data_IF_107452243336
#
_entry.id   IF_107452243336
#
_cell.length_a   1.000
_cell.length_b   1.000
_cell.length_c   1.000
_cell.angle_alpha   90.00
_cell.angle_beta   90.00
_cell.angle_gamma   90.00
#
_symmetry.space_group_name_H-M   'P 1'
#
loop_
_entity.id
_entity.type
_entity.pdbx_description
1 polymer ?
#
# COMPACT_ATOMS: atom_id res chain seq x y z
N UNK A 1 16.06 35.04 -26.46
CA UNK A 1 16.36 33.21 -26.31
C UNK A 1 15.23 33.23 -25.92
N UNK A 2 14.17 32.24 -25.90
CA UNK A 2 13.01 31.84 -25.10
C UNK A 2 13.86 30.85 -24.10
N UNK A 3 13.29 31.63 -22.85
CA UNK A 3 13.59 31.23 -21.71
C UNK A 3 12.31 29.87 -21.98
N UNK A 4 12.91 28.71 -21.36
CA UNK A 4 11.86 27.14 -21.12
C UNK A 4 11.71 27.12 -19.28
N UNK A 5 11.04 27.76 -18.83
CA UNK A 5 11.68 26.93 -16.72
C UNK A 5 11.36 25.62 -17.16
N UNK A 6 12.16 24.97 -16.33
CA UNK A 6 12.14 23.42 -16.18
C UNK A 6 10.87 22.72 -15.74
N UNK A 7 10.18 23.52 -15.10
CA UNK A 7 8.75 23.21 -14.60
C UNK A 7 7.51 22.67 -15.55
N UNK A 8 7.88 23.80 -16.72
CA UNK A 8 7.12 23.33 -18.14
C UNK A 8 7.39 21.68 -18.52
N UNK A 9 8.68 21.42 -18.33
CA UNK A 9 9.29 20.23 -18.98
C UNK A 9 8.54 19.31 -18.20
N UNK A 10 8.18 19.29 -16.94
CA UNK A 10 7.70 18.60 -15.67
C UNK A 10 6.44 18.39 -16.33
N UNK A 11 5.79 19.32 -16.58
CA UNK A 11 4.36 19.69 -16.87
C UNK A 11 4.47 18.34 -17.87
N UNK A 12 4.96 18.53 -19.19
CA UNK A 12 4.91 17.73 -20.31
C UNK A 12 5.06 16.85 -20.30
N UNK A 13 5.70 16.10 -19.02
CA UNK A 13 6.32 14.51 -18.89
C UNK A 13 5.06 14.10 -18.18
N UNK A 14 4.54 15.02 -17.18
CA UNK A 14 3.51 14.52 -16.36
C UNK A 14 1.96 14.33 -17.12
N UNK A 15 1.95 15.35 -17.91
CA UNK A 15 0.31 14.99 -19.17
C UNK A 15 0.77 13.93 -20.23
N UNK A 16 1.98 14.07 -20.34
CA UNK A 16 2.41 12.47 -21.70
C UNK A 16 2.13 11.14 -20.43
N UNK A 17 2.50 11.14 -19.21
CA UNK A 17 1.93 10.08 -18.53
C UNK A 17 0.71 9.70 -18.55
N UNK A 18 0.17 11.07 -18.04
CA UNK A 18 -1.29 11.00 -17.60
C UNK A 18 -2.10 10.50 -19.18
N UNK A 19 -1.59 11.32 -20.27
CA UNK A 19 -2.23 10.65 -21.56
C UNK A 19 -2.25 8.82 -21.55
N UNK A 20 -1.06 8.71 -21.56
CA UNK A 20 -0.36 7.02 -21.77
C UNK A 20 -0.86 6.28 -20.86
N UNK A 21 -1.50 6.87 -19.15
CA UNK A 21 -2.91 6.34 -18.73
C UNK A 21 -3.88 5.99 -19.12
N UNK A 22 -4.04 6.95 -19.41
CA UNK A 22 -5.94 7.10 -20.13
C UNK A 22 -6.30 6.51 -20.87
N UNK A 23 -5.31 5.97 -21.84
CA UNK A 23 -5.39 5.37 -23.12
C UNK A 23 -4.75 3.96 -22.86
N UNK A 24 -4.46 3.39 -21.55
CA UNK A 24 -4.54 2.09 -21.42
C UNK A 24 -5.76 1.37 -20.98
N UNK A 25 -5.87 -0.24 -20.93
CA UNK A 25 -7.04 -0.62 -21.19
C UNK A 25 -7.40 -1.18 -19.99
N UNK A 26 -9.35 -1.26 -19.94
CA UNK A 26 -10.37 -1.30 -19.16
C UNK A 26 -10.78 0.32 -17.65
N UNK A 27 -11.61 1.11 -18.30
CA UNK A 27 -11.74 2.00 -17.38
C UNK A 27 -12.09 1.95 -16.12
N UNK A 28 -12.71 0.38 -16.21
CA UNK A 28 -13.33 -0.24 -14.93
C UNK A 28 -11.80 -0.38 -13.65
N UNK A 29 -11.03 -0.53 -14.12
CA UNK A 29 -9.82 -1.04 -13.37
C UNK A 29 -8.96 0.42 -13.17
N UNK A 30 -9.88 1.38 -13.16
CA UNK A 30 -8.59 3.06 -13.36
C UNK A 30 -8.59 3.14 -11.97
N UNK A 31 -7.65 3.80 -11.62
CA UNK A 31 -7.50 4.40 -9.94
C UNK A 31 -7.49 5.73 -10.40
N UNK A 32 -8.43 5.74 -9.91
CA UNK A 32 -8.82 7.57 -10.36
C UNK A 32 -8.01 8.60 -9.75
N UNK A 33 -8.04 7.98 -8.04
CA UNK A 33 -6.85 8.95 -7.18
C UNK A 33 -6.07 9.12 -7.80
N UNK A 34 -5.15 8.41 -8.23
CA UNK A 34 -3.77 8.44 -8.54
C UNK A 34 -3.77 9.17 -10.19
N UNK A 35 -5.05 9.20 -11.01
CA UNK A 35 -5.24 10.23 -12.44
C UNK A 35 -5.04 11.53 -11.72
N UNK A 36 -5.93 11.98 -10.80
CA UNK A 36 -5.93 13.06 -9.65
C UNK A 36 -4.91 13.27 -9.34
N UNK A 37 -3.88 12.35 -8.98
CA UNK A 37 -2.77 12.76 -8.19
C UNK A 37 -1.79 13.71 -9.73
N UNK A 38 -1.38 12.64 -10.34
CA UNK A 38 -0.97 13.35 -11.37
C UNK A 38 -1.19 14.44 -12.48
N UNK A 39 -2.64 14.88 -12.10
CA UNK A 39 -3.06 15.81 -13.27
C UNK A 39 -2.80 17.02 -12.13
N UNK A 40 -2.73 16.75 -10.75
CA UNK A 40 -2.91 17.99 -10.04
C UNK A 40 -1.40 18.13 -9.87
N UNK A 41 -0.23 17.11 -9.98
CA UNK A 41 1.13 17.79 -10.35
C UNK A 41 1.36 18.45 -11.23
N UNK A 42 1.24 18.37 -12.50
CA UNK A 42 1.36 18.63 -13.75
C UNK A 42 0.46 20.07 -13.84
N UNK A 43 -0.50 20.54 -13.38
CA UNK A 43 -0.63 21.65 -12.68
C UNK A 43 0.01 22.72 -11.57
N UNK A 44 0.20 22.30 -10.66
CA UNK A 44 1.07 22.60 -9.64
C UNK A 44 2.82 23.27 -10.70
N UNK A 45 3.41 22.32 -11.43
CA UNK A 45 3.85 22.13 -11.98
C UNK A 45 4.16 23.38 -12.87
N UNK A 46 2.96 23.77 -13.72
CA UNK A 46 2.55 24.56 -14.50
C UNK A 46 2.66 26.02 -13.71
N UNK A 47 2.13 26.22 -12.23
CA UNK A 47 2.02 27.19 -11.43
C UNK A 47 3.54 27.65 -11.49
N UNK A 48 4.13 26.81 -10.67
CA UNK A 48 5.50 27.02 -10.29
C UNK A 48 6.66 27.22 -11.50
N UNK A 49 5.81 26.91 -12.75
CA UNK A 49 7.02 27.54 -14.10
C UNK A 49 6.29 29.11 -14.02
N UNK A 50 5.54 29.00 -14.23
CA UNK A 50 4.80 30.68 -14.08
C UNK A 50 4.79 31.64 -13.23
N UNK A 51 4.65 31.07 -12.10
CA UNK A 51 5.48 32.30 -10.92
C UNK A 51 6.96 32.66 -11.08
N UNK A 52 7.77 31.55 -11.15
CA UNK A 52 9.11 31.59 -11.16
C UNK A 52 10.12 32.15 -12.21
N UNK A 53 9.50 31.26 -13.28
CA UNK A 53 9.38 31.76 -14.95
C UNK A 53 9.30 33.03 -15.60
N UNK A 54 8.39 33.08 -15.13
CA UNK A 54 7.70 34.11 -15.65
C UNK A 54 6.77 35.63 -14.57
N UNK A 55 7.82 35.67 -13.82
CA UNK A 55 7.40 36.39 -12.53
C UNK A 55 5.89 36.81 -12.02
N UNK A 56 5.04 35.49 -12.65
CA UNK A 56 3.66 36.04 -11.84
C UNK A 56 3.41 36.24 -10.63
N UNK A 57 3.46 36.75 -9.75
CA UNK A 57 3.07 37.09 -8.57
C UNK A 57 1.82 36.64 -7.90
N UNK A 58 1.06 36.41 -8.46
CA UNK A 58 -0.50 36.06 -8.38
C UNK A 58 -0.70 35.18 -8.03
N UNK A 59 0.35 33.80 -8.10
CA UNK A 59 0.30 32.62 -7.98
C UNK A 59 0.69 32.41 -6.94
N UNK A 60 1.59 33.48 -6.23
CA UNK A 60 2.04 32.92 -4.64
C UNK A 60 0.63 32.21 -3.92
N UNK A 61 -0.59 33.07 -3.83
CA UNK A 61 -1.69 32.41 -3.47
C UNK A 61 -2.04 30.75 -4.05
N UNK A 62 -2.21 30.20 -5.35
CA UNK A 62 -2.54 29.14 -5.67
C UNK A 62 -1.51 28.16 -5.35
N UNK A 63 -0.25 28.34 -5.12
CA UNK A 63 0.73 27.27 -5.01
C UNK A 63 -0.01 26.64 -3.37
N UNK A 64 0.34 27.06 -2.45
CA UNK A 64 -0.04 26.45 -1.47
C UNK A 64 -1.26 25.64 -1.46
N UNK A 65 -2.43 26.11 -1.54
CA UNK A 65 -3.69 25.48 -1.86
C UNK A 65 -3.51 24.18 -3.02
N UNK A 66 -2.88 24.24 -3.81
CA UNK A 66 -2.62 23.59 -5.26
C UNK A 66 -1.64 22.42 -4.16
N UNK A 67 -0.73 22.59 -3.57
CA UNK A 67 0.04 21.88 -2.66
C UNK A 67 -0.71 21.32 -1.85
N UNK A 68 -1.10 21.50 -0.69
CA UNK A 68 -2.17 21.41 0.32
C UNK A 68 -3.26 19.71 -0.48
N UNK A 69 -3.17 19.97 -1.85
CA UNK A 69 -4.37 18.76 -2.70
C UNK A 69 -3.33 17.35 -2.40
N UNK A 70 -1.80 17.55 -2.58
CA UNK A 70 -1.20 16.12 -2.54
C UNK A 70 -0.83 15.36 -1.76
N UNK A 71 -0.99 15.64 -0.85
CA UNK A 71 -1.00 14.18 0.61
C UNK A 71 -2.02 13.26 0.34
N UNK A 72 -3.35 14.32 0.75
CA UNK A 72 -4.32 13.43 0.36
C UNK A 72 -4.69 12.23 -0.59
N UNK A 73 -4.34 13.32 -1.98
CA UNK A 73 -4.47 12.34 -3.39
C UNK A 73 -3.57 10.90 -3.30
N UNK A 74 -2.12 11.09 -2.21
CA UNK A 74 -1.08 10.13 -2.43
C UNK A 74 -2.08 9.16 -1.50
N UNK A 75 -2.40 9.43 -0.57
CA UNK A 75 -2.80 8.68 0.86
C UNK A 75 -4.38 7.89 -0.05
N UNK A 76 -4.93 8.52 -0.70
CA UNK A 76 -6.08 7.51 -1.80
C UNK A 76 -5.81 6.96 -2.75
N UNK A 77 -4.62 7.02 -3.37
CA UNK A 77 -3.95 6.55 -4.70
C UNK A 77 -3.48 4.79 -3.95
N UNK A 78 -3.23 4.91 -2.73
CA UNK A 78 -2.49 3.38 -1.94
C UNK A 78 -3.55 2.94 -1.19
N UNK A 79 -5.24 3.49 -1.13
CA UNK A 79 -5.83 2.83 -0.23
C UNK A 79 -6.78 2.37 -1.48
N UNK A 80 -6.91 2.89 -2.73
CA UNK A 80 -7.17 2.32 -3.58
C UNK A 80 -6.31 1.32 -4.56
N UNK A 81 -5.18 0.86 -4.69
CA UNK A 81 -4.44 0.06 -4.55
C UNK A 81 -4.11 -0.96 -3.67
N UNK A 82 -4.36 -0.74 -2.21
CA UNK A 82 -4.40 -1.86 -1.26
C UNK A 82 -6.23 -2.85 -1.60
N UNK A 83 -6.76 -2.68 -1.86
CA UNK A 83 -8.00 -3.45 -2.22
C UNK A 83 -8.40 -3.03 -0.98
N UNK A 84 -8.15 -2.54 0.05
CA UNK A 84 -9.57 -2.49 1.06
C UNK A 84 -10.26 -1.41 0.07
N UNK A 85 -11.36 -2.07 -0.01
CA UNK A 85 -12.50 -1.93 -0.47
C UNK A 85 -12.80 -0.49 0.61
N UNK A 86 -13.34 0.83 -0.26
CA UNK A 86 -14.05 1.91 0.29
C UNK A 86 -15.32 1.15 -0.33
N UNK A 87 -15.88 0.60 1.14
CA UNK A 87 -17.39 0.62 1.41
C UNK A 87 -18.05 1.95 1.17
N UNK A 88 -18.54 2.04 -0.34
CA UNK A 88 -18.93 3.38 -0.59
C UNK A 88 -19.50 4.15 1.00
N UNK A 89 -19.03 4.30 1.65
CA UNK A 89 -19.34 5.82 2.81
C UNK A 89 -19.53 6.87 1.74
N UNK A 90 -21.02 7.54 2.01
CA UNK A 90 -21.39 8.39 0.81
C UNK A 90 -20.51 9.58 1.76
N UNK A 91 -19.73 10.36 2.23
CA UNK A 91 -18.83 11.27 2.92
C UNK A 91 -17.34 10.93 2.56
N UNK A 92 -16.56 10.14 2.22
CA UNK A 92 -15.45 10.03 1.80
C UNK A 92 -14.43 11.07 1.34
N UNK A 93 -15.23 11.33 -0.29
CA UNK A 93 -14.99 12.96 -0.81
C UNK A 93 -14.16 13.67 -0.16
N UNK A 94 -15.13 13.93 1.02
CA UNK A 94 -15.40 15.12 2.01
C UNK A 94 -14.20 15.38 2.69
N UNK A 95 -14.04 13.68 3.31
CA UNK A 95 -12.54 13.82 4.40
C UNK A 95 -11.33 14.32 3.37
N UNK A 96 -11.25 13.75 2.14
CA UNK A 96 -10.21 14.15 1.03
C UNK A 96 -9.97 15.72 0.79
N UNK A 97 -11.10 16.59 1.03
CA UNK A 97 -11.08 18.12 0.48
C UNK A 97 -10.85 18.42 1.89
N UNK A 98 -10.46 17.85 2.89
CA UNK A 98 -10.50 19.02 3.91
C UNK A 98 -9.22 20.22 4.03
N UNK A 99 -8.47 19.35 3.72
CA UNK A 99 -7.03 20.09 3.75
C UNK A 99 -6.92 21.09 3.10
N UNK A 100 -7.38 21.05 2.00
CA UNK A 100 -7.58 21.88 0.93
C UNK A 100 -8.11 22.98 0.84
N UNK A 101 -9.32 22.84 1.44
CA UNK A 101 -10.34 24.05 1.53
C UNK A 101 -9.59 24.70 3.48
N UNK A 102 -9.20 24.12 4.24
CA UNK A 102 -8.26 24.32 5.50
C UNK A 102 -7.33 25.42 4.67
N UNK A 103 -6.55 24.89 3.75
CA UNK A 103 -5.72 26.20 2.98
C UNK A 103 -6.16 27.01 2.38
N UNK A 104 -6.82 26.87 1.69
CA UNK A 104 -7.52 28.15 1.03
C UNK A 104 -8.32 28.90 2.28
N UNK A 105 -8.72 28.77 3.41
CA UNK A 105 -9.59 29.70 4.27
C UNK A 105 -7.94 30.16 5.00
N UNK A 106 -6.84 29.27 5.25
CA UNK A 106 -6.12 29.74 5.64
C UNK A 106 -5.23 30.74 5.12
N UNK A 107 -5.01 31.03 3.59
CA UNK A 107 -4.43 31.52 2.59
C UNK A 107 -5.24 33.01 2.73
N UNK A 108 -6.50 33.19 2.95
CA UNK A 108 -7.67 34.24 3.08
C UNK A 108 -7.74 34.74 3.93
N UNK A 109 -7.42 33.79 5.79
CA UNK A 109 -7.27 34.43 6.84
C UNK A 109 -6.45 34.85 7.62
N UNK A 110 -5.30 33.96 7.37
CA UNK A 110 -4.29 34.08 8.34
C UNK A 110 -2.69 33.65 7.32
N UNK A 111 -2.46 33.91 6.35
CA UNK A 111 -1.57 33.65 5.25
C UNK A 111 0.01 33.24 5.96
N UNK A 112 0.21 34.41 7.39
CA UNK A 112 1.56 33.88 7.90
C UNK A 112 1.69 32.70 8.47
N UNK A 113 0.79 31.40 8.29
CA UNK A 113 0.60 30.20 9.21
C UNK A 113 0.46 29.07 7.99
N UNK A 114 0.80 29.62 6.66
CA UNK A 114 0.23 28.45 5.73
C UNK A 114 1.82 27.22 5.57
N UNK A 115 3.17 28.02 5.24
CA UNK A 115 3.78 27.56 5.13
C UNK A 115 4.28 26.48 6.34
N UNK A 116 3.61 27.11 7.91
CA UNK A 116 3.65 26.12 8.95
C UNK A 116 2.55 25.07 8.55
N UNK A 117 1.60 25.08 8.30
CA UNK A 117 0.40 24.47 8.16
C UNK A 117 0.31 23.25 7.32
N UNK A 118 1.28 23.35 6.07
CA UNK A 118 1.89 22.64 4.92
C UNK A 118 2.73 21.42 5.81
N UNK A 119 3.75 21.93 6.03
CA UNK A 119 4.72 21.47 6.66
C UNK A 119 4.20 20.06 7.80
N UNK A 120 3.27 20.47 8.40
CA UNK A 120 2.17 19.67 9.28
C UNK A 120 1.35 19.01 8.66
N UNK A 121 0.88 19.33 7.68
CA UNK A 121 -0.09 18.57 7.00
C UNK A 121 0.85 17.53 6.44
N UNK A 122 1.77 17.45 5.47
CA UNK A 122 2.78 16.69 4.87
C UNK A 122 3.79 15.74 5.81
N UNK A 123 4.12 16.09 7.10
CA UNK A 123 4.30 15.18 7.65
C UNK A 123 3.26 14.38 8.74
N UNK A 124 2.24 14.98 8.69
CA UNK A 124 0.79 14.07 9.10
C UNK A 124 0.58 12.82 8.06
N UNK A 125 0.38 13.26 6.98
CA UNK A 125 0.51 12.14 5.91
C UNK A 125 1.38 11.21 5.79
N UNK A 126 2.64 11.68 5.43
CA UNK A 126 3.69 10.99 5.84
C UNK A 126 3.89 9.72 6.90
N UNK A 127 3.22 10.03 8.38
CA UNK A 127 3.15 9.46 9.17
C UNK A 127 2.09 8.11 9.06
N UNK A 128 0.87 9.07 8.37
CA UNK A 128 -0.55 8.40 8.06
C UNK A 128 -0.30 7.01 7.35
N UNK A 129 0.91 7.13 6.14
CA UNK A 129 1.29 6.56 5.51
C UNK A 129 2.21 5.31 5.71
N UNK A 130 3.15 5.67 6.34
CA UNK A 130 3.80 4.74 7.46
C UNK A 130 3.58 3.79 8.56
N UNK A 131 1.93 4.48 8.86
CA UNK A 131 1.08 3.31 9.60
C UNK A 131 0.37 2.56 8.59
N UNK A 132 0.25 2.82 7.39
CA UNK A 132 -0.88 2.17 6.82
C UNK A 132 0.47 0.90 6.45
N UNK A 133 1.52 1.52 6.43
CA UNK A 133 2.82 0.07 6.04
C UNK A 133 3.18 -0.84 7.82
N UNK A 134 3.03 -0.06 8.93
CA UNK A 134 3.63 -0.77 9.53
C UNK A 134 2.94 -2.52 9.70
N UNK A 135 1.77 -2.89 9.45
CA UNK A 135 1.72 -4.34 9.69
C UNK A 135 1.99 -5.23 8.71
N UNK A 136 3.19 -4.55 7.60
CA UNK A 136 3.95 -5.27 7.07
C UNK A 136 3.32 -6.11 5.79
N UNK A 137 4.17 -6.31 5.11
CA UNK A 137 3.77 -7.26 3.80
C UNK A 137 2.62 -8.33 3.87
N UNK A 138 2.60 -8.58 5.11
CA UNK A 138 1.53 -9.80 5.65
C UNK A 138 0.13 -9.51 5.77
N UNK A 139 -0.09 -8.30 6.53
CA UNK A 139 -1.16 -7.24 5.97
C UNK A 139 -1.64 -6.82 4.77
N UNK A 140 -0.97 -6.46 3.78
CA UNK A 140 -1.47 -6.18 2.95
C UNK A 140 -1.86 -7.84 1.53
N UNK A 141 -1.84 -8.72 2.33
CA UNK A 141 -1.40 -9.82 1.70
C UNK A 141 -2.93 -10.21 1.92
N UNK A 142 -4.32 -9.74 1.86
CA UNK A 142 -5.68 -10.45 2.03
C UNK A 142 -5.68 -10.29 0.95
N UNK A 143 -5.30 -9.95 -0.44
CA UNK A 143 -5.56 -10.35 -1.82
C UNK A 143 -4.02 -9.79 -2.76
N UNK A 144 -2.79 -10.91 -3.61
CA UNK A 144 -1.93 -10.38 -4.68
C UNK A 144 -0.80 -10.27 -4.01
N UNK A 145 -0.27 -12.32 -3.66
CA UNK A 145 0.94 -12.17 -3.53
C UNK A 145 2.05 -11.54 -4.03
N UNK A 146 1.91 -11.40 -5.42
CA UNK A 146 2.95 -10.80 -6.39
C UNK A 146 3.69 -9.32 -5.99
N UNK A 147 2.16 -8.91 -5.75
CA UNK A 147 2.68 -7.30 -5.62
C UNK A 147 2.98 -6.63 -3.91
N UNK A 148 2.60 -7.32 -3.55
CA UNK A 148 2.18 -6.91 -1.37
C UNK A 148 4.02 -6.37 -1.84
N UNK A 149 5.26 -6.85 -2.02
CA UNK A 149 6.18 -6.07 -1.97
C UNK A 149 6.83 -4.97 -2.24
N UNK A 150 6.54 -5.05 -3.54
CA UNK A 150 6.12 -3.82 -4.52
C UNK A 150 5.44 -2.92 -4.10
N UNK A 151 4.52 -2.96 -3.79
CA UNK A 151 3.13 -2.13 -2.89
C UNK A 151 3.37 -1.64 -1.63
N UNK A 152 4.18 -2.02 -0.50
CA UNK A 152 5.06 -1.98 0.27
C UNK A 152 6.38 -1.10 0.29
N UNK A 153 6.90 -0.93 -0.73
CA UNK A 153 8.23 -0.25 -1.16
C UNK A 153 7.52 0.89 -1.50
N UNK A 154 6.61 0.85 -2.58
CA UNK A 154 6.15 2.04 -3.19
C UNK A 154 5.40 3.01 -1.67
N UNK A 155 4.99 2.47 -1.25
CA UNK A 155 4.29 3.22 0.38
C UNK A 155 5.28 3.87 1.24
N UNK A 156 6.10 3.18 1.33
CA UNK A 156 7.89 4.00 1.80
C UNK A 156 8.37 4.55 1.29
N UNK A 157 8.70 4.67 0.09
CA UNK A 157 9.19 5.57 -0.95
C UNK A 157 8.47 6.83 -1.10
N UNK A 158 6.99 7.05 -0.74
CA UNK A 158 6.25 7.66 -0.63
C UNK A 158 5.90 8.37 0.30
N UNK A 159 5.58 7.99 1.26
CA UNK A 159 5.75 8.60 2.68
C UNK A 159 7.51 9.75 2.98
N UNK A 160 8.32 8.81 2.45
CA UNK A 160 9.70 9.69 2.39
C UNK A 160 9.55 10.66 1.57
N UNK A 161 9.74 10.08 0.35
CA UNK A 161 9.26 11.79 -0.71
C UNK A 161 8.24 12.48 0.14
N UNK A 162 7.41 12.68 0.73
CA UNK A 162 6.57 13.40 1.43
C UNK A 162 7.71 14.25 2.30
N UNK A 163 7.94 13.34 3.53
CA UNK A 163 9.02 14.05 4.65
C UNK A 163 9.89 14.96 3.75
N UNK A 164 10.36 14.22 2.10
CA UNK A 164 11.66 15.30 1.76
C UNK A 164 10.79 16.60 1.07
N UNK A 165 9.82 16.71 1.03
CA UNK A 165 9.01 17.83 0.41
C UNK A 165 8.89 18.52 1.74
N UNK A 166 8.36 18.05 2.52
CA UNK A 166 8.09 18.96 4.04
C UNK A 166 9.89 19.73 4.07
N UNK A 167 10.79 19.01 3.83
CA UNK A 167 11.97 19.39 4.41
C UNK A 167 12.30 21.13 3.24
N UNK A 168 11.84 20.50 2.04
CA UNK A 168 12.05 21.73 1.13
C UNK A 168 11.34 23.12 1.39
N UNK A 169 10.21 23.10 1.78
CA UNK A 169 9.27 23.71 2.23
C UNK A 169 9.98 24.46 3.97
N UNK A 170 10.86 24.05 4.74
CA UNK A 170 11.25 24.30 5.74
C UNK A 170 12.87 24.90 5.30
N UNK A 171 13.02 23.99 4.28
CA UNK A 171 14.56 24.92 3.91
C UNK A 171 14.42 26.76 2.48
N UNK A 172 12.87 26.70 2.10
CA UNK A 172 12.22 28.05 1.76
C UNK A 172 12.22 28.42 3.04
N UNK A 173 11.67 28.41 4.08
CA UNK A 173 11.68 29.09 4.92
C UNK A 173 13.01 30.17 5.59
N UNK A 174 13.76 28.74 5.38
CA UNK A 174 15.38 29.19 6.07
C UNK A 174 15.85 30.02 5.42
N UNK A 175 15.68 30.11 4.23
CA UNK A 175 16.44 31.02 3.30
C UNK A 175 16.17 32.06 3.29
N UNK A 176 14.44 32.24 3.44
CA UNK A 176 14.18 33.89 3.53
C UNK A 176 14.21 34.22 4.76
N UNK A 177 14.46 33.62 5.88
CA UNK A 177 14.91 34.17 7.09
C UNK A 177 16.69 34.92 6.61
N UNK A 178 17.49 33.55 6.51
CA UNK A 178 18.77 33.97 6.12
C UNK A 178 19.38 34.26 5.18
N UNK A 179 18.86 34.20 3.66
CA UNK A 179 19.57 35.07 2.86
C UNK A 179 18.49 35.88 1.88
N UNK A 180 17.74 36.07 2.73
CA UNK A 180 16.02 37.07 1.89
C UNK A 180 15.41 35.97 0.52
N UNK A 181 16.04 35.50 0.27
CA UNK A 181 15.07 34.12 -0.25
C UNK A 181 16.19 34.23 -2.18
N UNK A 182 17.37 34.87 -1.27
CA UNK A 182 18.58 34.49 -2.78
C UNK A 182 18.40 32.82 -3.32
N UNK A 183 18.05 32.08 -2.84
CA UNK A 183 18.00 30.55 -3.33
C UNK A 183 17.27 30.23 -3.84
N UNK A 184 15.78 30.27 -3.46
CA UNK A 184 14.37 29.69 -3.73
C UNK A 184 14.14 29.18 -5.10
N UNK A 185 14.43 29.73 -5.74
CA UNK A 185 14.58 29.39 -7.43
C UNK A 185 15.27 28.02 -7.22
N UNK A 186 16.57 27.85 -6.88
CA UNK A 186 17.25 26.73 -6.86
C UNK A 186 16.61 25.49 -5.83
N UNK A 187 16.46 25.72 -4.68
CA UNK A 187 15.19 24.88 -3.74
C UNK A 187 14.27 23.84 -4.55
N UNK A 188 13.47 25.79 -5.29
CA UNK A 188 12.43 24.54 -5.81
C UNK A 188 12.43 23.56 -7.04
N UNK A 189 13.27 24.16 -7.81
CA UNK A 189 14.25 23.56 -9.08
C UNK A 189 14.60 22.15 -8.39
N UNK A 190 15.17 21.91 -7.36
CA UNK A 190 16.09 20.58 -7.21
C UNK A 190 14.59 19.38 -6.65
N UNK A 191 14.17 20.45 -5.91
CA UNK A 191 12.79 19.49 -5.20
C UNK A 191 11.82 18.96 -6.26
N UNK A 192 11.81 19.95 -7.14
CA UNK A 192 10.43 19.40 -8.24
C UNK A 192 11.50 18.00 -9.43
N UNK A 193 12.67 17.97 -9.50
CA UNK A 193 13.38 16.84 -9.40
C UNK A 193 12.68 15.83 -8.97
N UNK A 194 13.12 16.15 -7.98
CA UNK A 194 13.05 14.70 -6.55
C UNK A 194 11.27 14.17 -6.78
N UNK A 195 10.33 14.98 -6.93
CA UNK A 195 8.96 14.88 -7.20
C UNK A 195 8.94 13.77 -8.38
N UNK A 196 9.47 14.33 -9.43
CA UNK A 196 9.19 13.32 -10.72
C UNK A 196 10.05 12.00 -10.27
N UNK A 197 11.30 12.14 -9.95
CA UNK A 197 11.44 10.84 -9.79
C UNK A 197 10.66 9.91 -9.00
N UNK A 198 10.15 10.46 -7.40
CA UNK A 198 9.12 10.12 -6.87
C UNK A 198 8.27 9.02 -7.74
N UNK A 199 7.02 9.83 -8.49
CA UNK A 199 6.17 9.99 -9.54
C UNK A 199 6.49 8.63 -10.15
N UNK A 200 7.84 8.92 -10.56
CA UNK A 200 8.07 7.69 -12.24
C UNK A 200 8.35 6.60 -10.83
N UNK A 201 8.76 6.37 -10.32
CA UNK A 201 9.03 5.11 -8.61
C UNK A 201 7.96 4.55 -8.50
N UNK A 202 6.44 5.69 -8.38
CA UNK A 202 5.47 4.88 -8.04
C UNK A 202 4.75 4.57 -9.03
N UNK A 203 5.01 5.13 -10.44
CA UNK A 203 4.19 4.79 -11.51
C UNK A 203 4.79 3.74 -12.00
N UNK A 204 6.16 3.35 -11.37
CA UNK A 204 6.45 1.52 -12.15
C UNK A 204 5.67 0.86 -11.23
N UNK A 205 5.42 1.12 -10.33
CA UNK A 205 5.42 0.32 -9.17
C UNK A 205 3.59 -0.03 -9.33
N UNK A 206 2.70 0.55 -9.62
CA UNK A 206 1.86 0.89 -10.25
C UNK A 206 1.67 0.10 -11.53
N UNK A 207 2.31 0.32 -12.27
CA UNK A 207 2.61 -0.52 -13.45
C UNK A 207 2.82 -2.20 -13.38
N UNK A 208 3.84 -2.54 -12.67
CA UNK A 208 4.22 -3.68 -12.02
C UNK A 208 2.74 -4.58 -11.25
N UNK A 209 2.07 -3.18 -10.56
CA UNK A 209 0.86 -3.56 -10.20
C UNK A 209 -0.14 -3.71 -10.86
N UNK A 210 0.23 -3.69 -12.37
CA UNK A 210 -1.10 -3.95 -13.39
C UNK A 210 -0.49 -4.72 -14.45
N UNK A 211 0.90 -5.28 -14.26
CA UNK A 211 1.60 -6.33 -14.88
C UNK A 211 1.07 -8.15 -14.75
N UNK A 212 0.51 -8.18 -13.79
CA UNK A 212 -1.10 -9.05 -13.62
C UNK A 212 -1.70 -9.23 -14.83
N UNK A 213 -1.93 -9.75 -16.01
CA UNK A 213 -2.81 -9.68 -16.76
C UNK A 213 -4.20 -9.97 -16.80
N UNK A 214 -5.18 -8.97 -16.79
CA UNK A 214 -6.87 -8.96 -16.45
C UNK A 214 -7.11 -9.98 -17.30
N UNK A 215 -7.32 -11.26 -17.14
CA UNK A 215 -7.82 -12.32 -17.43
C UNK A 215 -9.29 -12.29 -16.99
N UNK A 216 -10.19 -11.18 -17.40
CA UNK A 216 -11.16 -10.58 -16.70
C UNK A 216 -11.58 -9.64 -17.95
N UNK A 217 -12.31 -10.46 -18.98
CA UNK A 217 -13.13 -10.12 -19.59
C UNK A 217 -14.17 -11.29 -20.16
N UNK A 218 -14.37 -12.12 -18.93
CA UNK A 218 -15.26 -12.84 -18.54
C UNK A 218 -16.27 -13.20 -17.27
N UNK A 219 -17.18 -12.86 -16.86
CA UNK A 219 -18.20 -13.20 -15.38
C UNK A 219 -18.53 -11.44 -14.85
N UNK A 220 -19.65 -11.31 -15.38
CA UNK A 220 -20.57 -10.92 -14.96
C UNK A 220 -21.54 -11.92 -14.64
N UNK A 221 -21.52 -13.46 -13.78
CA UNK A 221 -22.23 -14.14 -13.61
C UNK A 221 -21.70 -14.26 -11.82
N UNK A 222 -22.12 -14.33 -11.29
CA UNK A 222 -22.01 -14.95 -10.13
C UNK A 222 -22.37 -16.84 -10.38
N UNK A 223 -21.39 -17.67 -10.22
CA UNK A 223 -21.91 -19.04 -10.19
C UNK A 223 -22.16 -19.44 -8.98
N UNK A 224 -23.02 -20.48 -8.51
CA UNK A 224 -22.71 -21.19 -7.77
C UNK A 224 -21.69 -22.15 -7.55
N UNK A 225 -21.41 -22.86 -6.21
CA UNK A 225 -20.03 -23.73 -6.15
C UNK A 225 -20.20 -24.41 -7.04
N UNK A 226 -19.58 -24.84 -7.84
CA UNK A 226 -19.16 -25.92 -8.55
C UNK A 226 -18.70 -26.79 -8.35
N UNK A 227 -18.84 -28.55 -8.50
CA UNK A 227 -18.01 -29.63 -8.17
C UNK A 227 -16.69 -29.47 -8.16
N UNK A 228 -15.99 -28.79 -9.33
CA UNK A 228 -14.88 -28.66 -8.88
C UNK A 228 -14.23 -27.56 -7.90
N UNK A 229 -15.11 -26.80 -7.24
CA UNK A 229 -13.98 -26.22 -6.17
C UNK A 229 -13.55 -27.18 -4.94
N UNK A 230 -14.22 -28.10 -4.77
CA UNK A 230 -14.18 -29.38 -3.88
C UNK A 230 -13.16 -30.20 -3.74
N UNK A 231 -12.74 -30.18 -5.56
CA UNK A 231 -11.88 -31.51 -5.88
C UNK A 231 -10.32 -30.41 -5.80
N UNK A 232 -10.89 -29.20 -5.84
CA UNK A 232 -9.51 -28.40 -5.97
C UNK A 232 -8.77 -28.48 -4.25
N UNK A 233 -9.59 -28.01 -3.68
CA UNK A 233 -9.41 -27.79 -1.93
C UNK A 233 -9.00 -29.35 -1.37
N UNK A 234 -9.52 -30.25 -1.71
CA UNK A 234 -8.88 -32.02 -1.32
C UNK A 234 -7.41 -32.17 -2.00
N UNK A 235 -7.54 -31.88 -3.24
CA UNK A 235 -5.76 -31.69 -3.73
C UNK A 235 -4.83 -30.65 -3.21
N UNK A 236 -5.67 -29.56 -2.82
CA UNK A 236 -4.43 -28.68 -1.67
C UNK A 236 -4.24 -29.02 -0.66
N UNK A 237 -5.55 -29.84 0.03
CA UNK A 237 -5.12 -30.38 1.46
C UNK A 237 -4.23 -31.50 1.62
N UNK A 238 -4.17 -32.40 0.35
CA UNK A 238 -3.31 -33.40 0.12
C UNK A 238 -1.90 -32.82 -0.06
N UNK A 239 -1.71 -31.50 -0.52
CA UNK A 239 -0.56 -31.53 -0.39
C UNK A 239 0.47 -30.50 0.23
N UNK A 240 -0.56 -29.98 1.56
CA UNK A 240 -0.33 -29.07 2.54
C UNK A 240 0.33 -30.24 3.73
N UNK A 241 -0.66 -31.73 3.88
CA UNK A 241 -0.81 -32.13 4.69
C UNK A 241 0.25 -33.45 4.22
N UNK A 242 0.30 -34.37 3.01
CA UNK A 242 0.87 -35.29 2.92
C UNK A 242 2.33 -35.19 2.70
N UNK A 243 2.26 -34.19 1.74
CA UNK A 243 3.69 -33.53 1.14
C UNK A 243 4.38 -33.01 2.30
N UNK A 244 3.89 -32.28 3.08
CA UNK A 244 4.11 -31.42 4.39
C UNK A 244 4.63 -29.79 3.42
N UNK A 245 3.99 -29.35 1.96
CA UNK A 245 3.99 -28.28 1.73
C UNK A 245 3.98 -27.30 2.57
N UNK A 246 2.98 -27.23 3.86
CA UNK A 246 2.60 -26.20 4.83
C UNK A 246 3.96 -25.67 5.36
N UNK A 247 5.26 -26.72 5.91
CA UNK A 247 5.97 -26.58 6.34
C UNK A 247 6.93 -25.91 5.21
N UNK A 248 7.30 -25.78 4.55
CA UNK A 248 7.97 -25.00 3.14
C UNK A 248 8.05 -23.24 3.69
N UNK A 249 8.97 -22.56 4.39
CA UNK A 249 9.15 -21.51 4.64
C UNK A 249 8.94 -20.15 3.42
N UNK A 250 9.52 -21.13 1.98
CA UNK A 250 9.19 -20.40 1.03
C UNK A 250 7.98 -20.75 -0.19
N UNK A 251 7.05 -21.38 0.95
CA UNK A 251 5.50 -21.65 -0.15
C UNK A 251 5.00 -20.46 -0.51
N UNK A 252 4.60 -20.03 -1.73
CA UNK A 252 4.10 -18.99 -2.50
C UNK A 252 2.96 -19.50 -3.03
N UNK A 253 1.99 -18.81 -3.36
CA UNK A 253 0.65 -19.23 -4.11
C UNK A 253 0.96 -19.99 -5.43
N UNK A 254 1.98 -19.08 -6.22
CA UNK A 254 2.73 -19.46 -7.72
C UNK A 254 3.24 -21.01 -7.40
N UNK A 255 3.79 -21.40 -6.05
CA UNK A 255 4.79 -22.70 -6.31
C UNK A 255 3.35 -23.69 -6.02
N UNK A 256 2.55 -23.31 -4.81
CA UNK A 256 0.90 -24.26 -4.31
C UNK A 256 0.59 -24.90 -6.16
N UNK A 257 0.47 -23.53 -7.03
CA UNK A 257 -0.34 -23.73 -8.39
C UNK A 257 0.36 -24.71 -9.22
N UNK A 258 1.46 -24.16 -9.28
CA UNK A 258 2.55 -25.29 -9.94
C UNK A 258 2.83 -26.72 -9.33
N UNK A 259 2.69 -26.93 -8.25
CA UNK A 259 2.80 -28.25 -7.48
C UNK A 259 1.74 -28.84 -7.75
N UNK A 260 0.22 -28.04 -7.55
CA UNK A 260 -0.86 -28.68 -7.80
C UNK A 260 -1.38 -29.42 -8.92
N UNK A 261 -0.50 -28.37 -9.93
CA UNK A 261 -1.11 -28.31 -11.64
C UNK A 261 -2.14 -27.90 -12.18
N UNK A 262 -2.76 -26.66 -11.32
CA UNK A 262 -3.45 -25.87 -11.40
C UNK A 262 -3.23 -24.45 -11.39
N UNK A 263 -3.95 -23.20 -12.06
CA UNK A 263 -4.13 -22.08 -11.89
C UNK A 263 -3.91 -21.81 -10.42
N UNK A 264 -3.07 -20.85 -10.78
CA UNK A 264 -3.54 -19.93 -9.21
C UNK A 264 -4.86 -18.82 -8.44
N UNK A 265 -5.12 -18.38 -9.43
CA UNK A 265 -6.14 -18.19 -9.20
C UNK A 265 -7.45 -18.78 -8.81
N UNK A 266 -7.74 -20.46 -9.20
CA UNK A 266 -8.90 -21.45 -9.23
C UNK A 266 -8.47 -21.87 -7.60
N UNK A 267 -7.40 -21.76 -7.60
CA UNK A 267 -7.23 -22.21 -6.10
C UNK A 267 -7.62 -20.67 -5.19
N UNK A 268 -7.23 -19.50 -5.73
CA UNK A 268 -7.56 -18.66 -4.94
C UNK A 268 -9.51 -18.64 -4.42
N UNK A 269 -10.24 -18.85 -5.91
CA UNK A 269 -11.43 -18.78 -5.77
C UNK A 269 -11.74 -19.72 -5.07
N UNK A 270 -11.17 -21.12 -4.73
CA UNK A 270 -12.36 -22.05 -4.25
C UNK A 270 -11.75 -21.98 -2.92
N UNK A 271 -10.77 -21.25 -2.50
CA UNK A 271 -10.23 -21.11 -0.83
C UNK A 271 -11.39 -20.53 -0.15
N UNK A 272 -11.39 -19.10 -1.16
CA UNK A 272 -12.42 -17.79 -0.58
C UNK A 272 -14.09 -18.62 -0.57
N UNK A 273 -14.20 -19.19 -1.52
CA UNK A 273 -15.66 -19.69 -1.62
C UNK A 273 -15.90 -20.89 -0.47
N UNK A 274 -15.03 -22.05 -0.74
CA UNK A 274 -15.67 -22.85 0.39
C UNK A 274 -15.18 -22.58 2.20
N UNK A 275 -13.87 -22.25 2.00
CA UNK A 275 -13.47 -22.06 3.41
C UNK A 275 -13.52 -20.06 4.09
N UNK A 276 -14.22 -19.54 3.12
CA UNK A 276 -13.99 -18.29 3.38
C UNK A 276 -13.12 -17.23 3.95
N UNK A 277 -11.82 -17.47 3.66
CA UNK A 277 -10.47 -17.34 3.97
C UNK A 277 -9.88 -16.59 2.77
N UNK A 278 -8.73 -16.26 2.94
CA UNK A 278 -7.67 -16.08 1.79
C UNK A 278 -6.68 -17.26 1.98
N UNK A 279 -5.91 -17.50 0.58
CA UNK A 279 -4.73 -18.73 0.91
C UNK A 279 -3.90 -18.87 1.97
N UNK A 280 -3.58 -17.60 1.86
CA UNK A 280 -1.99 -17.42 3.06
C UNK A 280 -2.81 -17.66 4.55
N UNK A 281 -4.23 -17.25 5.13
CA UNK A 281 -4.84 -17.62 5.79
C UNK A 281 -5.23 -18.98 5.98
N UNK A 282 -5.46 -19.39 4.55
CA UNK A 282 -5.73 -21.24 4.65
C UNK A 282 -4.12 -21.94 4.93
N UNK A 283 -3.11 -21.69 4.42
CA UNK A 283 -2.42 -22.25 4.88
C UNK A 283 -1.41 -22.25 6.31
N UNK A 284 -2.00 -20.89 6.75
CA UNK A 284 -1.67 -20.82 7.73
C UNK A 284 -2.10 -21.02 8.85
N UNK A 285 -3.58 -21.89 8.76
CA UNK A 285 -4.36 -22.45 9.59
C UNK A 285 -3.80 -24.25 10.06
N UNK A 286 -3.32 -24.68 8.68
CA UNK A 286 -2.21 -25.88 9.03
C UNK A 286 -1.26 -25.72 9.69
N UNK A 287 -0.25 -24.47 9.82
CA UNK A 287 0.90 -24.32 10.33
C UNK A 287 0.97 -24.10 11.62
N UNK A 288 -0.38 -23.59 11.62
CA UNK A 288 -1.01 -23.40 13.18
C UNK A 288 -1.31 -25.01 13.81
N UNK A 289 -2.32 -25.24 13.31
CA UNK A 289 -2.32 -27.05 13.55
C UNK A 289 -1.33 -27.35 13.75
N UNK A 290 -0.43 -27.42 12.99
CA UNK A 290 0.97 -28.72 13.15
C UNK A 290 2.00 -27.80 14.39
N UNK A 291 1.86 -26.18 14.58
CA UNK A 291 2.84 -26.09 15.95
C UNK A 291 1.91 -26.04 17.07
N UNK A 292 0.60 -26.30 16.90
CA UNK A 292 -0.14 -27.15 18.35
C UNK A 292 0.26 -28.25 18.53
N UNK A 293 0.30 -29.15 17.47
CA UNK A 293 0.66 -30.78 17.63
C UNK A 293 1.85 -30.88 18.23
N UNK A 294 3.18 -29.86 17.54
CA UNK A 294 4.14 -29.65 18.47
C UNK A 294 4.62 -29.62 19.73
N UNK A 295 3.77 -28.24 20.11
CA UNK A 295 3.89 -28.25 21.50
C UNK A 295 2.89 -29.12 22.51
N UNK A 296 1.88 -29.71 21.90
CA UNK A 296 1.09 -30.47 22.56
C UNK A 296 2.02 -31.85 23.03
N UNK A 297 2.79 -32.44 21.83
CA UNK A 297 3.15 -33.92 22.10
C UNK A 297 4.64 -33.74 22.08
N UNK A 298 5.53 -32.39 22.07
CA UNK A 298 6.95 -32.81 21.85
C UNK A 298 7.44 -31.15 23.47
N UNK A 299 8.55 -31.87 23.82
CA UNK A 299 8.99 -30.53 24.92
C UNK A 299 9.76 -29.25 23.77
N UNK A 300 9.59 -29.03 22.50
CA UNK A 300 9.93 -28.33 21.95
C UNK A 300 9.86 -26.60 22.44
N UNK A 301 11.00 -25.85 22.06
CA UNK A 301 10.71 -24.85 22.31
C UNK A 301 9.57 -23.85 21.75
N UNK A 302 8.46 -22.59 21.79
CA UNK A 302 7.68 -22.18 21.11
C UNK A 302 8.71 -21.21 19.82
N UNK A 303 9.87 -20.92 20.21
CA UNK A 303 10.34 -20.34 18.97
C UNK A 303 10.75 -21.58 17.91
N UNK A 304 11.68 -22.96 18.68
CA UNK A 304 11.54 -24.18 17.52
C UNK A 304 10.49 -24.94 16.88
N UNK A 305 9.34 -24.51 17.45
CA UNK A 305 8.20 -24.91 16.82
C UNK A 305 7.48 -24.07 15.68
N UNK A 306 7.73 -22.81 16.04
CA UNK A 306 7.84 -21.53 15.15
C UNK A 306 8.20 -21.94 13.84
N UNK A 307 9.58 -22.25 13.80
CA UNK A 307 10.01 -22.53 12.66
C UNK A 307 9.78 -23.79 12.06
N UNK A 308 9.43 -24.82 12.56
CA UNK A 308 9.33 -25.95 12.31
C UNK A 308 7.71 -26.61 11.59
N UNK A 309 7.13 -25.46 11.68
CA UNK A 309 5.55 -25.43 11.09
C UNK A 309 5.73 -24.47 10.08
N UNK A 310 6.79 -24.13 9.58
CA UNK A 310 6.70 -22.79 8.17
C UNK A 310 6.60 -21.48 8.52
N UNK A 311 6.97 -20.97 9.82
CA UNK A 311 6.73 -19.87 10.01
C UNK A 311 8.36 -19.54 10.39
N UNK A 312 8.80 -18.10 9.67
CA UNK A 312 9.63 -17.70 9.53
C UNK A 312 10.06 -16.17 10.23
N UNK A 313 8.84 -15.54 10.95
CA UNK A 313 8.66 -14.72 11.77
C UNK A 313 8.29 -14.99 13.26
N UNK A 314 8.62 -14.40 13.74
CA UNK A 314 7.42 -14.34 15.43
C UNK A 314 6.64 -13.57 15.03
N UNK A 315 6.37 -12.00 15.23
CA UNK A 315 5.09 -11.61 14.93
C UNK A 315 4.44 -11.94 13.91
N UNK A 316 4.52 -12.95 13.06
CA UNK A 316 3.48 -13.42 11.75
C UNK A 316 3.07 -14.50 12.49
N UNK A 317 3.69 -15.66 13.27
CA UNK A 317 3.49 -16.88 14.03
C UNK A 317 2.50 -16.67 15.48
N UNK A 318 2.71 -15.32 16.20
CA UNK A 318 2.14 -15.15 17.16
C UNK A 318 0.66 -14.16 16.81
N UNK A 319 0.87 -13.83 15.51
CA UNK A 319 -0.53 -13.05 14.83
C UNK A 319 -1.41 -13.70 15.11
N UNK A 320 -0.76 -15.22 13.91
CA UNK A 320 -1.98 -16.18 13.66
C UNK A 320 -2.32 -16.98 14.75
N UNK A 321 -1.19 -17.21 15.24
CA UNK A 321 -1.45 -18.53 16.52
C UNK A 321 -3.12 -17.68 17.16
N UNK A 322 -2.99 -16.43 17.58
CA UNK A 322 -3.90 -16.16 18.39
C UNK A 322 -5.37 -15.72 17.77
N UNK A 323 -5.01 -15.73 16.27
CA UNK A 323 -6.21 -15.54 15.14
C UNK A 323 -6.97 -16.70 15.03
N UNK A 324 -6.51 -18.28 15.34
CA UNK A 324 -6.92 -19.87 15.58
C UNK A 324 -7.28 -20.52 16.56
N UNK A 325 -6.06 -19.64 17.95
CA UNK A 325 -6.51 -20.03 19.44
C UNK A 325 -7.35 -19.38 20.14
N UNK A 326 -6.97 -17.68 19.85
CA UNK A 326 -7.75 -17.19 20.69
C UNK A 326 -6.74 -17.01 22.24
N UNK A 327 -5.30 -17.83 22.06
CA UNK A 327 -4.70 -17.69 22.81
C UNK A 327 -3.13 -17.30 22.43
N UNK A 328 -2.29 -16.97 23.54
CA UNK A 328 -0.22 -17.09 22.74
C UNK A 328 0.02 -18.63 23.06
N UNK A 329 1.04 -18.45 21.92
CA UNK A 329 1.75 -19.86 22.29
C UNK A 329 1.89 -20.31 23.37
N UNK A 330 2.64 -19.92 24.37
CA UNK A 330 2.95 -19.87 25.87
C UNK A 330 1.58 -20.53 26.44
N UNK A 331 0.97 -19.27 26.70
CA UNK A 331 -0.86 -19.54 27.09
C UNK A 331 -1.59 -20.74 27.03
N UNK A 332 -1.46 -21.53 25.80
CA UNK A 332 -2.02 -22.08 25.00
C UNK A 332 -1.11 -23.89 25.10
N UNK A 333 0.33 -23.67 25.37
CA UNK A 333 0.83 -25.03 25.83
C UNK A 333 0.69 -25.26 27.58
N UNK A 334 0.61 -24.15 28.03
CA UNK A 334 0.55 -24.06 29.72
C UNK A 334 -1.05 -24.91 30.01
N UNK A 335 -1.78 -24.21 29.10
CA UNK A 335 -3.31 -24.95 29.29
C UNK A 335 -3.54 -26.36 28.83
N UNK A 336 -2.67 -26.76 27.77
CA UNK A 336 -2.99 -28.35 26.92
C UNK A 336 -2.00 -28.85 27.82
N UNK A 337 -0.97 -28.50 28.57
CA UNK A 337 -0.74 -29.68 29.64
C UNK A 337 -1.18 -29.49 30.97
N UNK A 338 -1.86 -28.80 31.06
CA UNK A 338 -3.09 -28.84 32.28
C UNK A 338 -4.06 -30.07 32.02
N UNK A 339 -4.38 -29.53 30.95
CA UNK A 339 -5.55 -30.86 30.09
C UNK A 339 -5.15 -31.96 30.08
N UNK A 340 -3.98 -32.32 29.58
CA UNK A 340 -2.94 -33.79 29.60
C UNK A 340 -3.08 -34.52 31.26
N UNK A 341 -3.25 -33.57 32.23
CA UNK A 341 -2.40 -34.35 33.09
C UNK A 341 -4.14 -34.57 33.87
N UNK A 342 -5.27 -33.95 33.67
CA UNK A 342 -6.34 -33.87 34.20
C UNK A 342 -7.07 -35.22 33.59
N UNK A 343 -6.86 -34.88 32.15
CA UNK A 343 -7.49 -36.42 31.51
C UNK A 343 -6.60 -38.09 31.82
N UNK A 344 -5.56 -37.75 32.38
CA UNK A 344 -4.65 -38.81 32.97
C UNK A 344 -5.26 -39.24 34.22
N UNK A 345 -6.17 -38.54 34.97
CA UNK A 345 -7.32 -39.40 36.54
C UNK A 345 -8.25 -40.27 36.20
#
# INVERSE_FOLDING_TARGET
>A
MIFLPLPFVVALLLLILLVVMLRGDEPAKRNWAFLALVALCALQSVVVGLRWGYDVTALRFALPVLASGVPPLVLASFHSLIGCEERNVPGAAWVHATPTIGALMLVLLAPRYIDFALIVEYVGYALALLNLARPGTDALGEARFEGAVAAHRALVIAAFSLCLSALFDLAIILDFEWTKGANIGLIVSNANMLGLLFIGLTAMVADRARALPAVNAILDEEPTPEPQDREILDRIDHLLVSEKLARDENLTLSRLARRAGLPARQISTAVNRLAGKNVSQYINDFRIAEACRLLRETDMSVTSAMFESGFQTKSNFNREFRRVTALSPASWRQQSRAEKIAGSQ
#
